data_IF_632365193054
#
_entry.id   IF_632365193054
#
_cell.length_a   1.000
_cell.length_b   1.000
_cell.length_c   1.000
_cell.angle_alpha   90.00
_cell.angle_beta   90.00
_cell.angle_gamma   90.00
#
_symmetry.space_group_name_H-M   'P 1'
#
loop_
_entity.id
_entity.type
_entity.pdbx_description
1 polymer ?
#
# COMPACT_ATOMS: atom_id res chain seq x y z
N UNK A 1 23.71 13.19 -29.42
CA UNK A 1 23.99 11.27 -28.93
C UNK A 1 23.76 10.22 -30.17
N UNK A 2 23.30 10.71 -31.54
CA UNK A 2 23.68 9.18 -32.13
C UNK A 2 24.84 9.59 -33.40
N UNK A 3 24.89 10.89 -33.71
CA UNK A 3 26.24 11.48 -34.45
C UNK A 3 27.40 11.40 -33.66
N UNK A 4 27.36 11.71 -32.10
CA UNK A 4 28.59 11.80 -31.30
C UNK A 4 29.19 10.25 -31.28
N UNK A 5 28.04 9.26 -30.77
CA UNK A 5 28.18 7.72 -30.77
C UNK A 5 29.05 7.15 -31.74
N UNK A 6 28.85 7.71 -33.44
CA UNK A 6 29.36 7.18 -34.41
C UNK A 6 30.40 7.78 -34.33
N UNK A 7 31.01 9.01 -34.28
CA UNK A 7 32.04 9.98 -34.64
C UNK A 7 32.99 8.69 -33.62
N UNK A 8 32.87 8.71 -32.04
CA UNK A 8 33.83 8.00 -31.17
C UNK A 8 34.01 6.70 -31.37
N UNK A 9 32.65 5.71 -32.30
CA UNK A 9 32.66 4.42 -32.34
C UNK A 9 33.86 4.55 -33.41
N UNK A 10 33.94 4.97 -34.87
CA UNK A 10 34.42 5.08 -35.61
C UNK A 10 35.96 5.40 -35.56
N UNK A 11 36.42 5.91 -34.69
CA UNK A 11 37.98 6.30 -34.14
C UNK A 11 38.39 5.18 -33.81
N UNK A 12 37.67 4.21 -33.14
CA UNK A 12 38.39 3.02 -32.13
C UNK A 12 38.02 1.57 -33.10
N UNK A 13 37.71 1.67 -34.27
CA UNK A 13 37.04 0.86 -35.38
C UNK A 13 37.92 1.24 -36.60
N UNK A 14 39.11 1.33 -36.45
CA UNK A 14 40.22 1.47 -37.89
C UNK A 14 40.24 0.81 -38.30
N UNK A 15 39.19 -0.52 -38.62
CA UNK A 15 39.35 -1.69 -39.86
C UNK A 15 38.17 -1.50 -40.84
N UNK A 16 37.48 -0.57 -40.02
CA UNK A 16 35.99 -0.80 -40.87
C UNK A 16 35.15 -1.97 -40.31
N UNK A 17 35.68 -2.65 -39.41
CA UNK A 17 35.01 -4.14 -39.33
C UNK A 17 33.57 -3.98 -38.38
N UNK A 18 33.33 -2.61 -38.29
CA UNK A 18 32.05 -2.92 -37.47
C UNK A 18 31.67 -3.29 -36.13
N UNK A 19 32.49 -3.40 -35.73
CA UNK A 19 32.80 -3.83 -34.12
C UNK A 19 34.07 -3.50 -33.40
N UNK A 20 34.12 -3.26 -32.29
CA UNK A 20 35.29 -2.75 -31.40
C UNK A 20 35.62 -3.68 -30.29
N UNK A 21 37.01 -3.65 -29.41
CA UNK A 21 36.83 -4.73 -28.43
C UNK A 21 36.36 -4.49 -27.56
N UNK A 22 36.17 -5.18 -26.05
CA UNK A 22 35.32 -4.56 -24.76
C UNK A 22 36.67 -3.75 -24.80
N UNK A 23 38.13 -4.19 -24.79
CA UNK A 23 39.40 -3.33 -23.95
C UNK A 23 39.00 -2.12 -24.46
N UNK A 24 38.08 -1.38 -25.13
CA UNK A 24 38.22 0.05 -25.71
C UNK A 24 37.10 0.39 -24.85
N UNK A 25 36.31 0.06 -24.83
CA UNK A 25 34.93 0.39 -23.96
C UNK A 25 35.64 1.54 -22.66
N UNK A 26 36.32 1.44 -21.73
CA UNK A 26 36.83 2.57 -21.01
C UNK A 26 37.34 3.60 -21.71
N UNK A 27 38.26 3.31 -22.76
CA UNK A 27 38.29 4.45 -23.67
C UNK A 27 37.70 5.30 -24.44
N UNK A 28 36.28 4.12 -24.59
CA UNK A 28 35.41 5.27 -25.24
C UNK A 28 34.40 6.02 -24.35
N UNK A 29 34.35 5.17 -23.28
CA UNK A 29 33.38 6.18 -21.85
C UNK A 29 34.05 7.34 -21.56
N UNK A 30 35.33 7.26 -21.57
CA UNK A 30 36.24 8.51 -21.49
C UNK A 30 35.99 9.42 -22.73
N UNK A 31 36.08 9.21 -23.41
CA UNK A 31 36.49 10.66 -24.65
C UNK A 31 34.64 10.57 -24.65
N UNK A 32 33.59 9.99 -24.38
CA UNK A 32 32.36 10.83 -24.10
C UNK A 32 31.87 11.56 -22.84
N UNK A 33 32.82 11.29 -22.39
CA UNK A 33 32.61 12.05 -20.99
C UNK A 33 32.50 11.44 -19.50
N UNK A 34 31.94 10.01 -20.03
CA UNK A 34 31.27 9.10 -18.83
C UNK A 34 32.76 8.39 -18.01
N UNK A 35 32.32 7.89 -17.03
CA UNK A 35 33.34 7.08 -16.35
C UNK A 35 33.59 6.08 -16.57
N UNK A 36 35.01 5.71 -16.84
CA UNK A 36 35.82 4.92 -17.50
C UNK A 36 34.98 3.17 -16.52
N UNK A 37 35.14 3.63 -14.94
CA UNK A 37 34.79 2.35 -14.02
C UNK A 37 33.10 1.83 -14.59
N UNK A 38 32.67 2.70 -15.48
CA UNK A 38 31.22 2.22 -15.63
C UNK A 38 31.18 0.82 -16.82
N UNK A 39 32.98 0.67 -17.83
CA UNK A 39 32.79 -0.39 -18.58
C UNK A 39 32.28 -1.97 -17.98
N UNK A 40 32.88 -1.97 -16.96
CA UNK A 40 33.14 -3.43 -16.34
C UNK A 40 31.34 -3.86 -15.81
N UNK A 41 30.62 -2.95 -15.27
CA UNK A 41 29.44 -2.45 -14.94
C UNK A 41 28.27 -3.12 -16.28
N UNK A 42 28.14 -2.54 -17.08
CA UNK A 42 27.83 -2.74 -18.76
C UNK A 42 28.30 -3.55 -19.25
N UNK A 43 29.38 -4.51 -19.48
CA UNK A 43 29.82 -5.39 -19.32
C UNK A 43 28.84 -6.64 -19.20
N UNK A 44 28.68 -6.33 -17.82
CA UNK A 44 27.56 -7.85 -16.95
C UNK A 44 26.62 -7.62 -17.22
N UNK A 45 25.86 -6.33 -17.48
CA UNK A 45 24.79 -6.63 -17.02
C UNK A 45 23.75 -7.09 -19.12
N UNK A 46 25.01 -6.80 -20.22
CA UNK A 46 24.72 -6.89 -21.09
C UNK A 46 25.34 -8.48 -21.51
N UNK A 47 24.49 -9.64 -21.26
CA UNK A 47 25.24 -10.87 -21.38
C UNK A 47 26.31 -11.15 -22.66
N UNK A 48 27.34 -10.11 -22.66
CA UNK A 48 28.03 -10.61 -23.76
C UNK A 48 29.26 -11.73 -24.42
N UNK A 49 28.84 -12.80 -24.73
CA UNK A 49 29.29 -13.79 -24.78
C UNK A 49 30.59 -13.50 -25.79
N UNK A 50 30.77 -12.51 -26.61
CA UNK A 50 31.84 -12.05 -27.83
C UNK A 50 32.37 -11.08 -26.83
N UNK A 51 33.89 -10.98 -26.86
CA UNK A 51 34.86 -10.19 -26.67
C UNK A 51 35.31 -8.53 -27.43
N UNK A 52 34.04 -8.20 -28.63
CA UNK A 52 33.83 -7.27 -29.47
C UNK A 52 32.33 -6.66 -29.27
N UNK A 53 32.53 -5.85 -29.16
CA UNK A 53 31.37 -5.08 -29.34
C UNK A 53 30.43 -4.82 -30.59
N UNK A 54 29.31 -4.72 -31.06
CA UNK A 54 28.84 -3.80 -32.64
C UNK A 54 28.34 -2.69 -32.33
N UNK A 55 27.92 -2.23 -33.15
CA UNK A 55 27.97 -0.60 -32.79
C UNK A 55 26.12 -0.54 -32.59
N UNK A 56 25.13 -1.42 -32.70
CA UNK A 56 24.20 -1.47 -32.11
C UNK A 56 23.99 -2.02 -30.73
N UNK A 57 25.12 -2.97 -30.32
CA UNK A 57 25.04 -3.56 -29.05
C UNK A 57 25.84 -2.04 -27.91
N UNK A 58 26.63 -1.47 -28.53
CA UNK A 58 27.32 -0.29 -27.74
C UNK A 58 26.17 1.27 -27.51
N UNK A 59 25.33 0.83 -28.56
CA UNK A 59 24.27 2.02 -28.61
C UNK A 59 23.48 0.97 -27.28
N UNK A 60 22.76 0.34 -27.52
CA UNK A 60 22.21 -0.60 -26.41
C UNK A 60 22.88 -0.33 -25.54
N UNK A 61 23.88 -0.60 -24.88
CA UNK A 61 24.93 -0.53 -23.46
C UNK A 61 24.70 1.01 -23.22
N UNK A 62 25.03 1.90 -23.92
CA UNK A 62 25.06 3.55 -23.55
C UNK A 62 23.52 3.87 -23.38
N UNK A 63 22.14 3.43 -23.78
CA UNK A 63 21.13 3.51 -23.50
C UNK A 63 20.52 2.64 -22.95
N UNK A 64 21.10 1.33 -22.04
CA UNK A 64 20.43 0.42 -20.86
C UNK A 64 20.77 0.63 -19.53
N UNK A 65 21.88 1.75 -19.57
CA UNK A 65 21.73 2.71 -18.17
C UNK A 65 20.20 3.00 -18.11
N UNK A 66 19.98 3.15 -16.67
CA UNK A 66 18.38 3.98 -16.50
C UNK A 66 18.72 5.12 -16.92
N UNK A 67 18.22 6.03 -17.82
CA UNK A 67 17.84 7.25 -18.39
C UNK A 67 17.95 7.89 -16.96
N UNK A 68 18.69 8.36 -16.75
CA UNK A 68 18.61 9.82 -15.76
C UNK A 68 17.15 10.57 -15.83
N UNK A 69 16.63 10.21 -17.35
CA UNK A 69 15.89 10.68 -17.42
C UNK A 69 14.36 9.81 -16.76
N UNK A 70 14.25 9.11 -15.87
CA UNK A 70 13.27 9.70 -15.30
C UNK A 70 12.52 10.92 -15.41
N UNK A 71 11.06 11.31 -15.02
CA UNK A 71 10.28 12.16 -15.55
C UNK A 71 10.92 13.76 -14.99
N UNK A 72 12.02 13.29 -13.98
CA UNK A 72 11.89 14.25 -12.85
C UNK A 72 13.79 14.68 -13.63
N UNK A 73 14.28 14.00 -14.19
CA UNK A 73 15.53 14.80 -14.95
C UNK A 73 16.47 15.29 -13.89
N UNK A 74 17.18 14.25 -13.14
CA UNK A 74 17.39 14.81 -11.95
C UNK A 74 18.74 15.80 -11.95
N UNK A 75 20.17 15.14 -13.02
CA UNK A 75 20.98 15.34 -13.34
C UNK A 75 21.35 16.98 -14.11
N UNK A 76 22.60 17.61 -14.36
CA UNK A 76 22.54 18.62 -14.88
C UNK A 76 22.03 18.50 -15.91
N UNK A 77 21.87 19.39 -16.94
CA UNK A 77 21.52 19.60 -18.62
C UNK A 77 22.74 19.48 -18.94
N UNK A 78 23.02 18.56 -20.08
CA UNK A 78 24.14 18.63 -20.89
C UNK A 78 24.37 19.33 -22.31
N UNK A 79 23.24 20.36 -22.42
CA UNK A 79 23.64 21.32 -23.20
C UNK A 79 23.64 22.33 -22.33
N UNK A 80 23.55 22.68 -20.84
CA UNK A 80 23.82 23.94 -19.95
C UNK A 80 25.04 23.89 -19.53
N UNK A 81 25.42 22.32 -19.08
CA UNK A 81 27.18 21.63 -18.88
C UNK A 81 27.85 22.20 -19.86
N UNK A 82 27.78 21.88 -21.07
CA UNK A 82 28.55 22.07 -22.54
C UNK A 82 28.44 23.83 -22.50
N UNK A 83 27.63 24.73 -22.71
CA UNK A 83 27.69 26.07 -22.47
C UNK A 83 28.49 26.78 -21.43
N UNK A 84 28.21 26.49 -20.24
CA UNK A 84 29.14 26.43 -18.79
C UNK A 84 30.72 26.34 -19.24
N UNK A 85 31.00 25.37 -20.21
CA UNK A 85 32.42 25.37 -20.17
C UNK A 85 33.12 26.13 -21.41
N UNK A 86 32.29 25.73 -22.33
CA UNK A 86 32.89 27.26 -23.61
C UNK A 86 32.89 28.28 -23.30
N UNK A 87 32.16 29.15 -21.49
CA UNK A 87 32.09 30.39 -21.18
C UNK A 87 33.33 30.27 -20.42
N UNK A 88 33.69 29.05 -19.75
CA UNK A 88 34.71 29.06 -18.69
C UNK A 88 35.99 29.31 -19.86
N UNK A 89 36.37 28.17 -21.06
CA UNK A 89 37.04 28.90 -21.77
C UNK A 89 37.42 30.05 -22.48
N UNK A 90 36.08 30.55 -22.93
CA UNK A 90 35.91 32.14 -23.63
C UNK A 90 36.70 32.64 -22.49
N UNK A 91 36.07 32.55 -21.08
CA UNK A 91 36.68 33.83 -20.01
C UNK A 91 38.48 33.96 -20.25
N UNK A 92 38.89 32.73 -19.45
CA UNK A 92 39.81 32.47 -19.83
C UNK A 92 41.16 32.63 -20.58
N UNK A 93 40.34 32.90 -21.68
CA UNK A 93 40.88 33.67 -23.00
C UNK A 93 41.38 35.13 -23.09
N UNK A 94 40.15 35.23 -22.52
CA UNK A 94 39.63 37.15 -22.28
C UNK A 94 40.69 37.45 -20.83
N UNK A 95 41.03 36.87 -20.24
CA UNK A 95 42.13 36.92 -19.06
C UNK A 95 43.27 37.03 -19.56
N UNK A 96 43.68 36.23 -20.32
CA UNK A 96 44.55 35.94 -21.08
C UNK A 96 45.20 37.28 -22.32
N UNK A 97 44.35 37.68 -22.51
CA UNK A 97 44.37 38.58 -23.37
C UNK A 97 44.57 40.24 -23.00
N UNK A 98 44.05 40.10 -21.44
CA UNK A 98 44.21 41.41 -20.51
C UNK A 98 43.11 42.16 -20.91
N UNK A 99 41.96 41.05 -21.52
CA UNK A 99 40.26 42.05 -21.92
C UNK A 99 39.44 41.63 -20.59
N UNK A 100 40.03 42.73 -19.29
CA UNK A 100 38.93 42.12 -18.41
C UNK A 100 37.52 42.01 -18.04
N UNK A 101 37.46 43.00 -18.66
CA UNK A 101 35.80 43.94 -18.65
C UNK A 101 35.07 42.51 -19.76
N UNK A 102 35.25 41.40 -20.59
CA UNK A 102 34.76 40.96 -21.08
C UNK A 102 35.20 39.55 -20.16
N UNK A 103 36.12 39.29 -19.85
CA UNK A 103 36.32 38.11 -18.66
C UNK A 103 35.12 38.57 -17.65
N UNK A 104 34.69 39.59 -16.92
CA UNK A 104 33.68 39.59 -16.36
C UNK A 104 32.62 39.37 -16.49
N UNK A 105 31.90 40.05 -17.62
CA UNK A 105 30.36 39.70 -18.80
C UNK A 105 30.71 37.98 -18.38
N UNK A 106 31.33 37.11 -18.80
CA UNK A 106 31.51 35.88 -18.88
C UNK A 106 31.24 34.82 -17.77
N UNK A 107 32.31 35.71 -16.52
CA UNK A 107 32.14 34.87 -15.34
C UNK A 107 30.59 35.34 -14.57
N UNK A 108 29.90 36.84 -14.68
CA UNK A 108 28.60 36.79 -14.30
C UNK A 108 27.92 36.26 -14.82
N UNK A 109 27.92 35.76 -16.47
CA UNK A 109 26.87 35.24 -17.03
C UNK A 109 27.26 33.25 -16.48
N UNK A 110 28.36 33.02 -16.20
CA UNK A 110 28.59 31.46 -15.76
C UNK A 110 28.23 31.45 -14.55
N UNK A 111 28.27 32.34 -13.08
CA UNK A 111 27.26 32.45 -12.27
C UNK A 111 25.78 32.28 -12.29
N UNK A 112 25.01 33.27 -13.29
CA UNK A 112 23.71 33.18 -13.83
C UNK A 112 23.27 31.59 -13.97
N UNK A 113 24.08 31.40 -15.19
CA UNK A 113 24.22 29.53 -15.33
C UNK A 113 23.84 28.53 -14.60
N UNK A 114 24.97 28.58 -13.55
CA UNK A 114 25.00 27.87 -12.89
C UNK A 114 23.91 27.75 -11.68
N UNK A 115 23.52 29.33 -11.25
CA UNK A 115 22.22 29.30 -10.68
C UNK A 115 20.95 28.83 -10.84
N UNK A 116 20.80 29.15 -12.44
CA UNK A 116 19.42 28.48 -13.02
C UNK A 116 19.56 27.31 -12.86
N UNK A 117 20.73 26.84 -12.99
CA UNK A 117 20.44 24.74 -13.20
C UNK A 117 20.47 24.27 -11.74
N UNK A 118 21.25 25.02 -11.11
CA UNK A 118 20.82 24.10 -9.51
C UNK A 118 19.88 25.15 -9.19
N UNK A 119 18.63 25.82 -9.48
CA UNK A 119 17.47 26.33 -9.09
C UNK A 119 16.51 25.32 -9.87
N UNK A 120 17.03 24.49 -11.01
CA UNK A 120 16.25 23.39 -12.00
C UNK A 120 16.23 22.26 -11.20
N UNK A 121 17.24 21.64 -11.02
CA UNK A 121 17.48 20.55 -9.86
C UNK A 121 17.01 20.63 -9.00
N UNK A 122 16.74 22.13 -8.33
CA UNK A 122 16.36 21.58 -6.93
C UNK A 122 14.47 21.68 -7.00
N UNK A 123 14.40 22.25 -7.90
CA UNK A 123 12.94 21.86 -8.16
C UNK A 123 12.76 20.53 -8.40
N UNK A 124 13.42 19.87 -9.49
CA UNK A 124 13.13 18.67 -10.00
C UNK A 124 13.67 17.52 -8.92
N UNK A 125 14.08 17.46 -7.74
CA UNK A 125 14.61 17.05 -6.69
C UNK A 125 13.37 17.02 -5.70
N UNK A 126 12.99 18.28 -5.91
CA UNK A 126 11.58 18.57 -5.20
C UNK A 126 10.88 18.02 -5.25
N UNK A 127 9.99 17.68 -6.56
CA UNK A 127 8.85 17.30 -7.59
C UNK A 127 9.25 15.90 -7.08
N UNK A 128 10.10 15.11 -6.92
CA UNK A 128 10.46 13.64 -7.04
C UNK A 128 10.38 13.34 -5.35
N UNK A 129 10.77 13.93 -4.21
CA UNK A 129 10.49 13.95 -3.30
C UNK A 129 8.80 13.70 -2.59
N UNK A 130 8.16 15.08 -3.02
CA UNK A 130 6.96 14.83 -3.02
C UNK A 130 5.93 13.80 -4.03
N UNK A 131 6.42 13.32 -4.63
CA UNK A 131 5.82 12.12 -5.74
C UNK A 131 6.18 10.76 -4.56
N UNK A 132 7.39 10.69 -4.17
CA UNK A 132 7.98 9.56 -3.10
C UNK A 132 6.94 9.55 -2.19
N UNK A 133 7.00 10.57 -1.33
CA UNK A 133 6.32 10.93 -0.39
C UNK A 133 4.56 10.56 -0.36
N UNK A 134 4.14 11.07 -1.75
CA UNK A 134 2.64 11.03 -1.92
C UNK A 134 2.41 9.57 -2.45
N UNK A 135 3.25 8.51 -2.68
CA UNK A 135 2.99 7.23 -2.97
C UNK A 135 3.28 6.44 -1.54
N UNK A 136 3.99 6.67 -0.84
CA UNK A 136 3.92 6.40 0.61
C UNK A 136 2.59 6.25 1.40
N UNK A 137 2.07 7.56 1.03
CA UNK A 137 0.72 7.85 1.95
C UNK A 137 -0.23 7.17 1.16
N UNK A 138 -0.09 7.26 -0.02
CA UNK A 138 -1.51 5.92 -0.75
C UNK A 138 -1.11 4.74 -0.38
N UNK A 139 0.31 4.62 -0.21
CA UNK A 139 -0.38 3.08 0.27
C UNK A 139 -0.37 2.66 1.90
N UNK A 140 0.04 3.55 2.68
CA UNK A 140 -0.28 3.51 4.19
C UNK A 140 -1.84 3.69 3.70
N UNK A 141 -2.80 4.73 3.60
CA UNK A 141 -3.75 5.08 3.89
C UNK A 141 -4.69 3.42 3.03
N UNK A 142 -3.91 2.88 2.29
CA UNK A 142 -5.01 1.67 1.35
C UNK A 142 -4.59 0.79 3.09
N UNK A 143 -3.78 0.28 3.15
CA UNK A 143 -3.40 -0.58 4.44
C UNK A 143 -4.04 -0.17 5.17
N UNK A 144 -4.17 0.81 5.96
CA UNK A 144 -4.79 1.18 6.80
C UNK A 144 -6.59 0.98 6.54
N UNK A 145 -7.66 1.50 5.24
CA UNK A 145 -8.72 0.95 4.62
C UNK A 145 -8.64 -0.69 4.87
N UNK A 146 -7.67 -1.17 4.28
CA UNK A 146 -7.96 -2.59 4.08
C UNK A 146 -7.93 -3.40 5.52
N UNK A 147 -7.26 -3.22 6.58
CA UNK A 147 -7.59 -2.87 8.01
C UNK A 147 -8.64 -2.93 8.24
N UNK A 148 -9.05 -1.74 8.38
CA UNK A 148 -10.58 -1.24 8.84
C UNK A 148 -11.48 -1.81 8.29
N UNK A 149 -11.75 -2.36 6.72
CA UNK A 149 -12.98 -3.21 6.54
C UNK A 149 -13.14 -4.38 7.02
N UNK A 150 -11.57 -4.95 7.00
CA UNK A 150 -11.22 -6.55 7.34
C UNK A 150 -11.85 -6.33 9.02
N UNK A 151 -11.60 -5.65 9.88
CA UNK A 151 -11.81 -5.19 11.52
C UNK A 151 -13.40 -5.04 11.43
N UNK A 152 -13.69 -4.30 10.95
CA UNK A 152 -15.71 -3.85 10.55
C UNK A 152 -16.35 -5.36 10.30
N UNK A 153 -16.01 -6.17 9.11
CA UNK A 153 -16.26 -7.46 8.83
C UNK A 153 -16.20 -8.54 10.27
N UNK A 154 -15.01 -8.57 10.82
CA UNK A 154 -14.89 -9.58 12.10
C UNK A 154 -16.15 -8.79 13.21
N UNK A 155 -15.99 -7.46 13.49
CA UNK A 155 -17.09 -7.08 14.14
C UNK A 155 -18.65 -7.67 13.99
N UNK A 156 -18.92 -7.58 12.47
CA UNK A 156 -20.21 -7.51 12.20
C UNK A 156 -20.77 -9.25 11.90
N UNK A 157 -19.41 -9.99 11.66
CA UNK A 157 -19.54 -11.65 12.14
C UNK A 157 -19.69 -11.62 13.39
N UNK A 158 -19.41 -11.21 14.17
CA UNK A 158 -18.75 -11.28 16.11
C UNK A 158 -19.89 -11.21 16.44
N UNK A 159 -20.68 -10.11 16.03
CA UNK A 159 -21.99 -9.37 16.42
C UNK A 159 -23.00 -10.09 15.81
N UNK A 160 -23.19 -10.79 14.88
CA UNK A 160 -24.06 -11.63 14.36
C UNK A 160 -24.46 -13.35 15.07
N UNK A 161 -22.74 -13.77 15.49
CA UNK A 161 -22.72 -14.99 15.82
C UNK A 161 -23.14 -14.49 17.15
N UNK A 162 -22.74 -13.89 17.74
CA UNK A 162 -23.53 -13.26 19.48
C UNK A 162 -24.82 -13.07 19.71
N UNK A 163 -25.68 -12.62 18.84
CA UNK A 163 -26.93 -12.14 18.26
C UNK A 163 -27.51 -13.56 18.37
N UNK A 164 -26.77 -14.37 17.62
CA UNK A 164 -27.28 -16.04 17.30
C UNK A 164 -27.04 -17.24 18.37
N UNK A 165 -26.60 -17.03 19.21
CA UNK A 165 -25.99 -17.31 20.40
C UNK A 165 -27.44 -17.02 21.41
N UNK A 166 -27.19 -16.17 21.63
CA UNK A 166 -28.55 -15.12 22.50
C UNK A 166 -29.66 -15.71 22.60
N UNK A 167 -30.10 -15.56 21.11
CA UNK A 167 -31.26 -16.32 20.29
C UNK A 167 -31.43 -18.04 20.90
N UNK A 168 -30.73 -18.48 20.24
CA UNK A 168 -30.78 -19.79 20.68
C UNK A 168 -30.51 -20.06 22.20
N UNK A 169 -30.32 -19.15 22.99
CA UNK A 169 -30.85 -19.56 24.53
C UNK A 169 -31.37 -19.27 24.96
N UNK A 170 -31.88 -18.09 24.28
CA UNK A 170 -33.73 -17.50 24.81
C UNK A 170 -34.63 -18.44 24.42
N UNK A 171 -34.70 -19.18 22.80
CA UNK A 171 -35.36 -20.34 22.79
C UNK A 171 -35.59 -21.49 23.49
N UNK A 172 -34.01 -22.09 23.80
CA UNK A 172 -33.93 -22.97 25.02
C UNK A 172 -34.61 -22.59 25.85
N UNK A 173 -34.41 -21.60 26.96
CA UNK A 173 -35.22 -21.51 28.24
C UNK A 173 -36.98 -20.88 27.94
N UNK A 174 -37.46 -20.32 26.70
CA UNK A 174 -38.83 -20.39 26.23
C UNK A 174 -39.01 -21.79 25.98
N UNK A 175 -38.46 -22.63 25.77
CA UNK A 175 -38.94 -24.42 25.47
C UNK A 175 -38.92 -24.63 26.41
N UNK A 176 -38.29 -24.97 27.37
CA UNK A 176 -37.55 -25.41 29.11
C UNK A 176 -39.47 -24.99 29.75
N UNK A 177 -39.02 -23.41 29.16
CA UNK A 177 -40.07 -22.53 30.59
C UNK A 177 -41.76 -23.20 29.64
N UNK A 178 -42.47 -23.37 28.29
CA UNK A 178 -43.52 -24.23 28.08
C UNK A 178 -43.73 -25.36 28.45
N UNK A 179 -42.72 -26.07 28.05
CA UNK A 179 -42.67 -27.42 28.92
C UNK A 179 -42.78 -27.87 30.30
N UNK A 180 -42.49 -27.01 30.93
CA UNK A 180 -42.48 -26.55 32.40
C UNK A 180 -44.37 -25.97 32.81
N UNK A 181 -44.91 -25.22 32.25
CA UNK A 181 -46.16 -24.75 32.18
C UNK A 181 -47.02 -26.33 31.53
N UNK A 182 -46.46 -26.88 30.93
CA UNK A 182 -47.81 -27.72 30.15
C UNK A 182 -47.56 -29.13 31.16
N UNK A 183 -46.11 -29.27 32.15
CA UNK A 183 -46.01 -30.25 32.76
C UNK A 183 -46.93 -29.91 33.69
N UNK A 184 -47.00 -28.47 34.98
CA UNK A 184 -48.18 -28.01 35.76
C UNK A 184 -49.08 -28.07 35.37
N UNK A 185 -49.58 -27.65 34.18
CA UNK A 185 -51.18 -27.90 33.59
C UNK A 185 -51.44 -28.94 33.95
N UNK A 186 -50.73 -30.03 33.14
CA UNK A 186 -51.32 -31.58 33.11
C UNK A 186 -51.35 -32.18 34.74
N UNK A 187 -50.70 -31.74 35.51
CA UNK A 187 -50.33 -31.79 37.18
C UNK A 187 -52.08 -31.78 37.67
N UNK A 188 -52.43 -30.50 37.25
CA UNK A 188 -52.51 -29.78 37.89
C UNK A 188 -54.65 -29.96 37.29
N UNK A 189 -54.72 -30.67 36.03
CA UNK A 189 -55.78 -31.47 35.42
C UNK A 189 -55.88 -32.58 35.78
N UNK A 190 -54.93 -33.48 36.26
CA UNK A 190 -55.14 -34.98 36.57
C UNK A 190 -55.17 -35.33 38.44
N UNK A 191 -54.71 -33.98 38.80
CA UNK A 191 -55.23 -34.16 40.14
C UNK A 191 -56.15 -33.40 40.79
N UNK A 192 -57.24 -34.31 40.96
CA UNK A 192 -59.17 -34.35 41.55
C UNK A 192 -58.85 -33.24 41.41
N UNK A 193 -59.68 -32.09 42.30
CA UNK A 193 -59.72 -30.71 42.82
C UNK A 193 -60.20 -30.86 44.78
N UNK A 194 -59.13 -30.40 44.76
CA UNK A 194 -59.08 -30.29 46.63
C UNK A 194 -59.75 -29.55 47.39
N UNK A 195 -61.08 -30.20 47.84
CA UNK A 195 -61.91 -29.03 48.24
C UNK A 195 -61.53 -28.72 49.69
N UNK A 196 -62.07 -27.30 49.89
CA UNK A 196 -60.98 -26.56 51.52
C UNK A 196 -61.44 -27.49 52.34
N UNK A 197 -60.83 -27.40 53.45
CA UNK A 197 -60.82 -28.25 54.62
C UNK A 197 -62.25 -28.08 55.24
N UNK A 198 -63.03 -26.87 55.38
CA UNK A 198 -64.18 -26.47 55.77
C UNK A 198 -65.12 -27.09 55.03
N UNK A 199 -65.10 -26.73 53.23
CA UNK A 199 -66.20 -27.71 52.35
C UNK A 199 -66.41 -29.09 53.14
N UNK A 200 -65.00 -29.89 53.07
CA UNK A 200 -64.92 -31.45 53.53
C UNK A 200 -65.98 -31.69 55.35
N UNK A 201 -65.57 -30.87 56.03
CA UNK A 201 -66.00 -30.64 57.54
C UNK A 201 -67.49 -30.70 57.31
N UNK A 202 -67.80 -29.41 56.60
CA UNK A 202 -69.20 -29.11 56.38
C UNK A 202 -70.06 -30.59 55.85
N UNK A 203 -69.27 -31.13 54.51
CA UNK A 203 -69.75 -32.61 53.83
C UNK A 203 -69.72 -33.15 55.11
N UNK A 204 -69.04 -33.81 55.62
CA UNK A 204 -69.01 -34.83 56.69
C UNK A 204 -70.04 -34.33 57.92
N UNK A 205 -70.03 -33.52 58.22
CA UNK A 205 -71.38 -32.59 59.22
C UNK A 205 -72.54 -33.28 58.38
N UNK A 206 -73.14 -32.83 57.30
CA UNK A 206 -73.85 -32.82 56.80
C UNK A 206 -74.33 -34.56 57.04
N UNK A 207 -73.48 -35.20 56.70
CA UNK A 207 -73.66 -36.47 56.52
C UNK A 207 -73.78 -37.50 57.89
N UNK A 208 -73.24 -36.75 58.83
CA UNK A 208 -73.20 -37.36 60.59
C UNK A 208 -74.80 -37.32 60.87
N UNK A 209 -75.58 -35.78 60.77
CA UNK A 209 -76.94 -35.54 60.41
C UNK A 209 -77.64 -36.20 60.11
N UNK A 210 -77.63 -36.99 58.83
CA UNK A 210 -78.85 -37.73 57.81
C UNK A 210 -78.53 -38.96 58.10
N UNK A 211 -77.35 -39.21 58.93
CA UNK A 211 -77.57 -40.73 58.95
C UNK A 211 -78.37 -40.78 60.83
N UNK A 212 -77.89 -39.66 61.42
CA UNK A 212 -78.88 -39.70 62.80
C UNK A 212 -80.53 -39.45 61.86
N UNK A 213 -80.74 -39.32 61.00
CA UNK A 213 -82.16 -38.89 60.76
C UNK A 213 -82.30 -37.85 60.90
N UNK A 214 -81.69 -36.76 60.87
CA UNK A 214 -81.60 -35.37 61.66
C UNK A 214 -81.59 -34.88 59.83
N UNK A 215 -82.51 -35.05 59.52
CA UNK A 215 -82.81 -34.31 57.76
C UNK A 215 -83.06 -32.61 57.66
N UNK A 216 -83.38 -32.09 58.62
CA UNK A 216 -84.12 -30.53 59.04
C UNK A 216 -83.03 -29.86 58.88
N UNK A 217 -81.85 -30.38 59.67
CA UNK A 217 -80.42 -29.58 60.14
C UNK A 217 -79.45 -29.79 59.20
N UNK A 218 -79.85 -31.09 58.98
CA UNK A 218 -78.68 -31.88 57.28
C UNK A 218 -78.53 -30.56 56.46
N UNK A 219 -80.06 -30.12 56.37
CA UNK A 219 -80.49 -29.05 54.94
C UNK A 219 -79.89 -28.09 55.49
N UNK A 220 -79.70 -27.52 55.96
CA UNK A 220 -79.01 -25.96 56.71
C UNK A 220 -78.00 -25.83 56.75
N UNK A 221 -76.47 -27.24 56.59
CA UNK A 221 -75.52 -27.04 56.24
C UNK A 221 -75.56 -26.73 54.53
N UNK A 222 -74.73 -25.26 54.21
CA UNK A 222 -73.97 -25.45 53.11
C UNK A 222 -73.06 -24.93 53.40
#
# INVERSE_FOLDING_TARGET
>A
MSSECLAVFSLFDENGTGRISTTHLESILSKLGRNPSEADELLRNVDLQDETISFDEFLLLIRSQPDIDGPYNLGPDPKVMEFINILEEYRAKCEEDGNYLEAQRADTQLIALRAQEAKRQSKSLKAKQIAERQDIQIAHNMQYTDFNTAWDQYMDEYDSMAQAYIRQMTDKHTADLRSFQEKLHKELMERPPKFSKELIEWRRRQHRLAQQKNYAEAQKIK
#
